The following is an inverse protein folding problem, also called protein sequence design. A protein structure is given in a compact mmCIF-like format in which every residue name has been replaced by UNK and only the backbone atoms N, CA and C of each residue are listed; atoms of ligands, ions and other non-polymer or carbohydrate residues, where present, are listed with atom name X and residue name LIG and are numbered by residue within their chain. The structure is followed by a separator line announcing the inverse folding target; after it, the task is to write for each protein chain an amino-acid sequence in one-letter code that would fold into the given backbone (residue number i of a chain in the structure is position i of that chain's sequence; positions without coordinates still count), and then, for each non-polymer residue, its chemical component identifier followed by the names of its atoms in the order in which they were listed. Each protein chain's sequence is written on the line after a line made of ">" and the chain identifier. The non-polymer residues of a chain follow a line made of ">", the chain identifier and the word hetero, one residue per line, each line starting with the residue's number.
data_IF_516884770903
#
_entry.id   IF_516884770903
#
_cell.length_a   1.000
_cell.length_b   1.000
_cell.length_c   1.000
_cell.angle_alpha   90.00
_cell.angle_beta   90.00
_cell.angle_gamma   90.00
#
_symmetry.space_group_name_H-M   'P 1'
#
loop_
_entity.id
_entity.type
_entity.pdbx_description
1 polymer ?
#
# COMPACT_ATOMS: atom_id res chain seq x y z
N UNK A 1 20.02 12.13 3.45
CA UNK A 1 19.99 12.74 1.95
C UNK A 1 18.37 12.95 1.87
N UNK A 2 18.53 14.05 1.57
CA UNK A 2 16.84 14.78 1.58
C UNK A 2 16.56 14.17 -0.15
N UNK A 3 15.61 13.33 -0.24
CA UNK A 3 14.80 12.58 -1.55
C UNK A 3 14.16 14.07 -2.23
N UNK A 4 14.17 14.05 -3.20
CA UNK A 4 14.01 14.90 -4.16
C UNK A 4 12.45 14.64 -4.46
N UNK A 5 11.33 15.40 -5.46
CA UNK A 5 9.75 15.56 -5.39
C UNK A 5 9.57 14.54 -5.98
N UNK A 6 10.90 14.17 -7.32
CA UNK A 6 10.37 12.94 -8.28
C UNK A 6 10.59 12.03 -7.58
N UNK A 7 11.64 11.15 -6.68
CA UNK A 7 12.03 10.48 -5.68
C UNK A 7 10.40 9.98 -4.77
N UNK A 8 9.92 10.51 -4.59
CA UNK A 8 8.98 10.92 -3.35
C UNK A 8 7.47 10.49 -4.40
N UNK A 9 7.75 10.71 -5.47
CA UNK A 9 6.14 10.72 -6.50
C UNK A 9 6.37 9.77 -6.86
N UNK A 10 7.44 9.09 -7.40
CA UNK A 10 7.92 7.64 -8.10
C UNK A 10 7.33 6.50 -6.77
N UNK A 11 7.79 6.87 -5.40
CA UNK A 11 7.65 5.85 -4.14
C UNK A 11 6.14 5.92 -4.04
N UNK A 12 5.46 7.57 -4.26
CA UNK A 12 4.06 7.04 -3.76
C UNK A 12 3.06 6.57 -5.01
N UNK A 13 3.26 6.56 -6.32
CA UNK A 13 2.77 6.14 -7.56
C UNK A 13 3.11 4.41 -7.45
N UNK A 14 4.44 3.81 -6.90
CA UNK A 14 4.44 2.78 -6.52
C UNK A 14 3.66 2.00 -5.49
N UNK A 15 3.44 2.37 -4.46
CA UNK A 15 3.21 2.41 -2.99
C UNK A 15 1.38 2.13 -3.25
N UNK A 16 1.10 2.87 -4.44
CA UNK A 16 -0.48 3.30 -4.45
C UNK A 16 -0.30 1.99 -5.37
N UNK A 17 0.16 1.60 -6.21
CA UNK A 17 0.17 0.38 -7.32
C UNK A 17 0.04 -0.84 -6.80
N UNK A 18 1.06 -1.26 -5.61
CA UNK A 18 1.65 -2.31 -4.62
C UNK A 18 0.02 -2.25 -3.56
N UNK A 19 -0.57 -1.18 -2.93
CA UNK A 19 -1.89 -1.53 -2.45
C UNK A 19 -2.59 -2.06 -2.78
N UNK A 20 -2.84 -1.70 -3.78
CA UNK A 20 -4.06 -1.94 -5.21
C UNK A 20 -3.81 -3.22 -5.81
N UNK A 21 -2.73 -3.62 -6.12
CA UNK A 21 -2.36 -5.26 -6.43
C UNK A 21 -2.85 -6.19 -5.04
N UNK A 22 -2.08 -5.64 -3.65
CA UNK A 22 -2.63 -6.36 -2.30
C UNK A 22 -3.72 -6.29 -2.62
N UNK A 23 -4.76 -5.19 -2.19
CA UNK A 23 -6.40 -5.46 -2.17
C UNK A 23 -6.74 -6.67 -3.04
N UNK A 24 -6.51 -6.29 -4.40
CA UNK A 24 -6.89 -7.28 -5.37
C UNK A 24 -6.94 -8.71 -4.98
N UNK A 25 -5.34 -8.93 -4.73
CA UNK A 25 -5.30 -10.38 -3.46
C UNK A 25 -5.88 -10.42 -2.57
N UNK A 26 -6.38 -9.61 -1.68
CA UNK A 26 -7.24 -9.82 -0.49
C UNK A 26 -8.72 -10.32 -0.96
N UNK A 27 -9.60 -9.37 -2.04
CA UNK A 27 -10.67 -10.11 -2.60
C UNK A 27 -10.61 -11.57 -2.97
N UNK A 28 -9.64 -12.04 -3.94
CA UNK A 28 -9.52 -13.59 -4.30
C UNK A 28 -9.58 -14.31 -3.01
N UNK A 29 -8.48 -13.77 -2.18
CA UNK A 29 -8.64 -14.28 -0.89
C UNK A 29 -10.08 -14.83 0.02
N UNK A 30 -10.79 -13.48 -0.39
CA UNK A 30 -12.15 -13.08 -0.01
C UNK A 30 -12.94 -14.66 -0.33
N UNK A 31 -12.82 -14.91 -1.71
CA UNK A 31 -13.97 -15.80 -2.45
C UNK A 31 -13.50 -16.72 -2.45
N UNK A 32 -12.12 -17.44 -1.92
CA UNK A 32 -12.16 -18.82 -1.94
C UNK A 32 -11.77 -18.55 -0.54
N UNK A 33 -12.49 -18.03 0.80
CA UNK A 33 -12.70 -18.19 2.38
C UNK A 33 -11.28 -18.06 2.77
N UNK A 34 -10.34 -17.72 2.23
CA UNK A 34 -9.11 -17.75 3.13
C UNK A 34 -9.39 -16.88 3.90
N UNK A 35 -9.71 -16.47 4.84
CA UNK A 35 -9.78 -15.25 5.60
C UNK A 35 -8.85 -14.85 6.38
N UNK A 36 -7.90 -15.59 7.10
CA UNK A 36 -6.68 -15.11 7.66
C UNK A 36 -5.49 -14.83 6.48
N UNK A 37 -5.56 -15.44 5.12
CA UNK A 37 -4.91 -14.77 3.95
C UNK A 37 -5.31 -13.05 3.83
N UNK A 38 -6.68 -13.30 3.95
CA UNK A 38 -7.22 -12.12 3.10
C UNK A 38 -7.03 -10.73 4.39
N UNK A 39 -7.58 -10.91 5.73
CA UNK A 39 -6.96 -10.16 6.91
C UNK A 39 -5.42 -9.22 6.66
N UNK A 40 -4.36 -10.72 6.52
CA UNK A 40 -3.30 -10.04 6.10
C UNK A 40 -2.86 -9.17 4.70
N UNK A 41 -3.55 -9.47 4.16
CA UNK A 41 -3.93 -8.47 2.90
C UNK A 41 -3.99 -7.31 2.40
N UNK A 42 -5.35 -7.05 3.53
CA UNK A 42 -6.07 -5.93 3.99
C UNK A 42 -5.76 -5.22 4.81
N UNK A 43 -4.43 -5.74 5.77
CA UNK A 43 -3.91 -4.93 6.58
C UNK A 43 -2.44 -4.89 5.59
N UNK A 44 -1.77 -4.96 4.84
CA UNK A 44 -0.62 -4.53 3.86
C UNK A 44 -1.47 -3.64 3.03
N UNK A 45 -2.69 -3.92 2.22
CA UNK A 45 -2.91 -2.85 1.37
C UNK A 45 -3.41 -1.44 2.27
N UNK A 46 -3.77 -1.48 3.40
CA UNK A 46 -3.89 -0.26 4.13
C UNK A 46 -2.51 0.30 4.02
N UNK A 47 -1.89 -0.14 5.04
CA UNK A 47 -0.59 0.04 5.52
C UNK A 47 0.29 0.55 3.95
N UNK A 48 0.61 0.27 2.89
CA UNK A 48 1.38 0.39 1.70
C UNK A 48 0.77 2.31 1.41
N UNK A 49 -0.88 2.15 1.15
CA UNK A 49 -2.03 3.52 1.03
C UNK A 49 -1.09 4.33 1.57
N UNK A 50 -1.01 4.19 3.36
CA UNK A 50 -1.03 5.02 4.52
C UNK A 50 0.10 5.90 4.61
N UNK A 51 1.38 4.72 4.54
CA UNK A 51 2.51 4.69 4.01
C UNK A 51 2.73 6.03 2.66
N UNK A 52 2.36 6.11 1.65
CA UNK A 52 2.52 7.07 0.54
C UNK A 52 1.83 7.88 0.99
N UNK A 53 0.63 7.83 1.56
CA UNK A 53 -0.06 9.69 2.32
C UNK A 53 0.81 10.26 2.73
N UNK A 54 1.64 9.59 3.90
CA UNK A 54 2.10 10.08 4.76
C UNK A 54 3.51 10.46 3.96
N UNK A 55 4.42 9.97 3.08
CA UNK A 55 5.33 10.34 1.97
C UNK A 55 5.23 11.71 1.38
N UNK A 56 3.70 11.36 0.95
CA UNK A 56 3.57 12.67 -0.25
C UNK A 56 3.33 14.09 0.69
N UNK A 57 2.88 14.15 2.35
CA UNK A 57 2.50 15.04 3.23
C UNK A 57 4.19 15.21 3.32
N UNK A 58 4.97 14.35 3.74
CA UNK A 58 5.95 14.62 4.42
C UNK A 58 6.15 14.48 5.68
N UNK A 59 5.27 13.57 5.98
CA UNK A 59 5.51 13.34 7.97
C UNK A 59 5.78 12.00 8.12
N UNK A 60 6.58 12.08 9.30
CA UNK A 60 7.07 10.54 9.63
C UNK A 60 5.62 9.67 10.19
N UNK A 61 6.33 8.46 10.17
CA UNK A 61 5.38 7.61 10.40
C UNK A 61 6.04 7.20 11.54
#
# INVERSE_FOLDING_TARGET
>A
MSMNMDDIEAIVFYRKQKSRTTLKEAEDMIDSSHWNLAIQRLYYASFYMASALLLKNKISA
#
